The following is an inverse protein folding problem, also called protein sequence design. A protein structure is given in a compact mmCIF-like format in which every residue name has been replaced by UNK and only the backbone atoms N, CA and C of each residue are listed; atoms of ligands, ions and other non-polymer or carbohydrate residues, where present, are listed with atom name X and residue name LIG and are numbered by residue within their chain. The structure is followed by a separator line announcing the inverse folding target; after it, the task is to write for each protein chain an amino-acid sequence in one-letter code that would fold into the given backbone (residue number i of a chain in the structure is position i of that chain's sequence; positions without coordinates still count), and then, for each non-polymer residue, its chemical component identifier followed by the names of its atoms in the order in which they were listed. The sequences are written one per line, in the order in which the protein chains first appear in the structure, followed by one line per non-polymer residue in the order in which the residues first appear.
data_IF_311890485468
#
_entry.id   IF_311890485468
#
_cell.length_a   1.000
_cell.length_b   1.000
_cell.length_c   1.000
_cell.angle_alpha   90.00
_cell.angle_beta   90.00
_cell.angle_gamma   90.00
#
_symmetry.space_group_name_H-M   'P 1'
#
loop_
_entity.id
_entity.type
_entity.pdbx_description
1 polymer ?
#
# COMPACT_ATOMS: atom_id res chain seq x y z
N UNK A 1 39.37 -10.05 0.49
CA UNK A 1 38.15 -11.07 -0.62
C UNK A 1 38.04 -11.65 0.78
N UNK A 2 36.46 -11.71 0.92
CA UNK A 2 35.83 -12.99 1.60
C UNK A 2 35.70 -14.13 0.48
N UNK A 3 36.26 -15.36 1.21
CA UNK A 3 35.86 -16.54 0.38
C UNK A 3 34.53 -16.89 0.14
N UNK A 4 33.77 -16.90 -1.07
CA UNK A 4 32.14 -17.53 -0.79
C UNK A 4 31.75 -18.86 -0.48
N UNK A 5 32.88 -19.49 0.24
CA UNK A 5 32.69 -20.72 0.46
C UNK A 5 32.29 -20.93 2.11
N UNK A 6 32.51 -20.03 3.18
CA UNK A 6 32.07 -20.32 4.81
C UNK A 6 31.06 -19.63 4.57
N UNK A 7 29.97 -20.16 4.20
CA UNK A 7 28.69 -20.34 4.69
C UNK A 7 28.91 -20.30 6.38
N UNK A 8 29.43 -19.06 6.55
CA UNK A 8 28.72 -19.06 7.91
C UNK A 8 27.62 -19.26 8.61
N UNK A 9 26.79 -19.76 9.15
CA UNK A 9 25.63 -20.13 9.89
C UNK A 9 24.92 -19.10 10.65
N UNK A 10 24.07 -18.22 10.02
CA UNK A 10 23.42 -17.06 10.44
C UNK A 10 23.22 -17.68 12.09
N UNK A 11 23.87 -17.04 13.03
CA UNK A 11 23.10 -17.25 14.41
C UNK A 11 21.94 -16.93 14.50
N UNK A 12 21.00 -17.56 15.65
CA UNK A 12 19.88 -17.86 15.21
C UNK A 12 18.99 -18.09 17.05
N UNK A 13 19.51 -18.18 17.73
CA UNK A 13 19.12 -18.93 19.16
C UNK A 13 18.32 -17.98 20.19
N UNK A 14 18.38 -16.48 19.48
CA UNK A 14 18.31 -15.48 20.61
C UNK A 14 16.59 -15.28 19.95
N UNK A 15 16.71 -15.43 18.50
CA UNK A 15 15.42 -15.20 17.52
C UNK A 15 14.79 -16.63 17.92
N UNK A 16 14.93 -17.94 17.89
CA UNK A 16 13.79 -18.85 17.59
C UNK A 16 13.65 -18.60 19.42
N UNK A 17 14.25 -18.39 20.41
CA UNK A 17 13.89 -18.05 21.78
C UNK A 17 12.39 -16.88 21.93
N UNK A 18 12.82 -16.19 21.08
CA UNK A 18 11.66 -15.06 20.86
C UNK A 18 10.48 -15.28 20.37
N UNK A 19 10.74 -16.03 19.08
CA UNK A 19 9.53 -17.13 17.69
C UNK A 19 8.79 -18.14 18.69
N UNK A 20 9.38 -18.75 20.04
CA UNK A 20 8.67 -19.60 20.29
C UNK A 20 7.61 -18.90 22.00
N UNK A 21 8.34 -17.70 22.52
CA UNK A 21 7.33 -16.36 22.94
C UNK A 21 6.73 -16.66 22.74
N UNK A 22 6.40 -15.62 21.39
CA UNK A 22 5.60 -14.76 20.73
C UNK A 22 4.10 -16.20 20.23
N UNK A 23 4.74 -17.14 19.58
CA UNK A 23 3.50 -18.17 19.59
C UNK A 23 2.81 -18.38 20.23
N UNK A 24 3.68 -18.19 22.05
CA UNK A 24 2.36 -18.35 22.90
C UNK A 24 1.27 -17.02 22.94
N UNK A 25 1.20 -16.32 22.71
CA UNK A 25 0.37 -14.65 22.86
C UNK A 25 0.27 -14.70 21.15
N UNK A 26 0.89 -14.47 20.07
CA UNK A 26 0.52 -14.13 18.67
C UNK A 26 0.40 -15.14 17.91
N UNK A 27 -1.09 -15.63 17.54
CA UNK A 27 -1.24 -16.89 16.09
C UNK A 27 -0.05 -16.56 15.31
N UNK A 28 0.57 -17.58 14.95
CA UNK A 28 1.69 -17.93 14.25
C UNK A 28 2.99 -16.94 14.81
N UNK A 29 2.82 -16.33 15.57
CA UNK A 29 4.39 -15.87 16.30
C UNK A 29 4.70 -14.66 15.89
N UNK A 30 4.34 -13.79 14.87
CA UNK A 30 4.88 -12.81 14.14
C UNK A 30 3.88 -12.28 13.33
N UNK A 31 3.22 -10.90 13.77
CA UNK A 31 2.03 -10.63 12.49
C UNK A 31 0.65 -11.20 12.50
N UNK A 32 0.76 -12.33 13.26
CA UNK A 32 -0.39 -13.01 13.57
C UNK A 32 -0.80 -13.89 12.02
N UNK A 33 -0.88 -12.70 11.11
CA UNK A 33 -1.47 -13.54 9.80
C UNK A 33 -0.85 -13.90 8.80
N UNK A 34 0.95 -13.25 8.95
CA UNK A 34 1.81 -13.38 7.96
C UNK A 34 2.93 -14.57 8.20
N UNK A 35 2.03 -15.90 7.88
CA UNK A 35 3.12 -17.21 7.27
C UNK A 35 4.02 -17.14 6.70
N UNK A 36 4.32 -16.24 5.84
CA UNK A 36 5.81 -16.05 5.17
C UNK A 36 6.50 -15.54 6.09
N UNK A 37 6.17 -14.61 6.73
CA UNK A 37 7.29 -13.68 7.60
C UNK A 37 8.24 -14.51 8.10
N UNK A 38 7.93 -15.39 8.40
CA UNK A 38 9.10 -16.57 9.60
C UNK A 38 9.76 -17.48 8.35
N UNK A 39 10.58 -17.18 7.48
CA UNK A 39 11.26 -17.89 7.34
C UNK A 39 12.80 -18.48 8.21
N UNK A 40 12.68 -19.91 7.70
CA UNK A 40 13.43 -20.82 8.85
C UNK A 40 14.85 -19.98 9.06
N UNK A 41 15.46 -19.67 7.70
CA UNK A 41 17.23 -19.05 7.93
C UNK A 41 17.16 -17.45 7.29
N UNK A 42 15.88 -16.91 7.94
CA UNK A 42 15.89 -15.28 7.81
C UNK A 42 15.74 -14.49 9.22
N UNK A 43 16.17 -13.22 9.34
CA UNK A 43 15.68 -12.76 10.42
C UNK A 43 14.60 -12.56 10.65
N UNK A 44 13.87 -12.60 12.48
CA UNK A 44 12.82 -12.66 12.76
C UNK A 44 12.28 -10.90 13.58
N UNK A 45 13.36 -10.96 14.20
CA UNK A 45 13.37 -9.93 15.21
C UNK A 45 14.67 -8.92 14.70
N UNK A 46 14.43 -7.56 14.46
CA UNK A 46 15.08 -6.63 14.46
C UNK A 46 15.56 -6.23 16.06
N UNK A 47 16.69 -6.23 16.69
CA UNK A 47 17.82 -5.22 17.33
C UNK A 47 17.38 -3.43 16.96
N UNK A 48 18.01 -3.06 15.71
CA UNK A 48 18.81 -1.71 15.25
C UNK A 48 18.50 -2.01 14.20
N UNK A 49 18.43 -0.41 13.27
CA UNK A 49 17.88 -0.40 11.90
C UNK A 49 18.78 1.59 12.02
N UNK A 50 19.79 1.35 10.27
CA UNK A 50 20.65 2.45 10.80
C UNK A 50 20.95 2.78 9.27
N UNK A 51 20.54 3.59 8.49
CA UNK A 51 20.61 3.77 7.16
C UNK A 51 19.90 2.75 6.28
N UNK A 52 20.64 1.70 5.23
CA UNK A 52 19.89 0.92 4.75
C UNK A 52 20.06 -0.71 5.41
N UNK A 53 20.40 -0.65 6.59
CA UNK A 53 21.34 -1.63 7.56
C UNK A 53 20.17 -1.93 8.59
N UNK A 54 19.89 -3.24 8.69
CA UNK A 54 19.89 -3.47 10.24
C UNK A 54 19.85 -4.15 10.58
N UNK A 55 20.28 -5.09 12.29
CA UNK A 55 20.19 -5.90 12.87
C UNK A 55 19.90 -6.60 13.64
N UNK A 56 19.33 -8.28 13.64
CA UNK A 56 18.67 -8.94 14.43
C UNK A 56 19.41 -8.92 15.68
N UNK A 57 18.30 -9.56 16.52
CA UNK A 57 18.92 -9.71 17.99
C UNK A 57 19.55 -10.49 17.91
N UNK A 58 20.37 -11.72 17.70
CA UNK A 58 21.36 -12.31 17.53
C UNK A 58 22.92 -11.93 16.30
N UNK A 59 22.77 -10.42 16.31
CA UNK A 59 23.89 -9.61 15.80
C UNK A 59 24.27 -10.03 14.33
N UNK A 60 23.31 -10.33 13.95
CA UNK A 60 23.65 -11.08 12.22
C UNK A 60 23.04 -9.19 11.76
N UNK A 61 24.20 -8.62 10.66
CA UNK A 61 23.52 -7.55 9.97
C UNK A 61 23.02 -7.87 8.41
N UNK A 62 21.87 -7.23 7.96
CA UNK A 62 21.51 -7.70 7.01
C UNK A 62 21.46 -5.82 6.35
N UNK A 63 21.03 -5.69 4.57
CA UNK A 63 20.83 -4.79 3.79
C UNK A 63 19.75 -4.85 3.82
N UNK A 64 18.67 -4.08 4.24
CA UNK A 64 17.02 -3.91 4.18
C UNK A 64 16.91 -3.60 2.92
N UNK A 65 16.44 -4.76 1.56
CA UNK A 65 15.81 -4.27 -0.03
C UNK A 65 14.75 -4.69 0.83
N UNK A 66 13.48 -4.51 1.54
CA UNK A 66 11.91 -4.73 1.79
C UNK A 66 11.67 -3.06 2.20
N UNK A 67 12.59 -2.60 2.53
CA UNK A 67 12.06 -1.39 2.86
C UNK A 67 10.28 -1.14 3.68
N UNK A 68 10.67 -1.31 4.92
CA UNK A 68 9.28 -1.79 5.08
C UNK A 68 8.19 -1.73 4.50
N UNK A 69 8.16 -2.15 3.27
CA UNK A 69 7.18 -2.50 1.90
C UNK A 69 6.60 -1.19 1.59
N UNK A 70 7.90 -0.07 1.55
CA UNK A 70 7.73 0.63 0.76
C UNK A 70 8.06 2.34 1.59
N UNK A 71 7.62 2.36 2.86
CA UNK A 71 7.53 3.64 3.38
C UNK A 71 9.11 4.41 3.97
N UNK A 72 9.98 3.32 3.56
CA UNK A 72 11.51 3.59 4.07
C UNK A 72 12.22 3.76 3.04
N UNK A 73 12.05 5.25 2.18
CA UNK A 73 12.84 5.81 0.95
C UNK A 73 14.54 6.76 1.62
N UNK A 74 14.09 6.91 2.86
CA UNK A 74 14.72 7.93 3.34
C UNK A 74 16.32 6.81 3.94
N UNK A 75 15.74 6.19 4.57
CA UNK A 75 16.47 4.61 5.43
C UNK A 75 16.23 5.26 6.84
N UNK A 76 16.59 4.40 7.71
CA UNK A 76 16.40 4.15 8.74
C UNK A 76 16.86 5.24 9.54
N UNK A 77 16.35 5.41 10.97
CA UNK A 77 17.15 6.89 11.33
C UNK A 77 17.54 7.94 10.98
N UNK A 78 16.51 8.66 9.65
CA UNK A 78 17.13 9.34 9.14
C UNK A 78 16.99 10.89 10.45
N UNK A 79 18.04 11.70 10.46
CA UNK A 79 18.31 12.43 11.68
C UNK A 79 17.25 14.01 11.39
N UNK A 80 17.03 14.34 10.29
CA UNK A 80 16.16 15.15 9.87
C UNK A 80 14.52 14.88 10.01
N UNK A 81 13.68 13.82 9.56
CA UNK A 81 12.32 13.42 9.82
C UNK A 81 12.67 13.19 11.69
N UNK A 82 13.34 11.99 11.79
CA UNK A 82 13.20 12.08 13.29
C UNK A 82 13.30 13.24 14.66
N UNK A 83 14.18 14.42 13.70
CA UNK A 83 14.38 15.24 14.96
C UNK A 83 13.01 15.85 14.89
N UNK A 84 12.33 16.32 13.54
CA UNK A 84 10.89 16.97 13.57
C UNK A 84 9.61 15.86 14.14
N UNK A 85 10.06 14.95 14.05
CA UNK A 85 9.00 14.08 14.90
C UNK A 85 8.92 14.22 16.48
N UNK A 86 10.25 13.99 16.88
CA UNK A 86 10.89 14.36 18.40
C UNK A 86 10.15 15.50 18.69
N UNK A 87 10.36 16.74 17.76
CA UNK A 87 9.88 18.16 18.11
C UNK A 87 8.68 18.06 18.30
N UNK A 88 7.93 17.69 18.03
CA UNK A 88 6.06 17.65 17.47
C UNK A 88 5.89 16.70 18.71
N UNK A 89 6.47 15.78 19.21
CA UNK A 89 6.40 14.97 20.14
C UNK A 89 6.50 15.89 21.76
N UNK A 90 7.25 16.54 21.34
CA UNK A 90 7.36 17.10 22.91
C UNK A 90 6.37 18.83 22.86
N UNK A 91 5.49 19.21 21.48
CA UNK A 91 4.35 19.58 21.93
C UNK A 91 3.24 19.04 21.71
N UNK A 92 2.93 17.99 21.67
CA UNK A 92 2.06 17.11 22.26
C UNK A 92 1.12 16.16 20.57
N UNK A 93 1.05 14.58 20.60
CA UNK A 93 0.72 14.34 19.84
C UNK A 93 -0.85 13.25 19.29
N UNK A 94 -1.84 13.32 20.43
CA UNK A 94 -2.60 13.16 20.25
C UNK A 94 -4.04 13.52 21.13
N UNK A 95 -3.64 14.95 20.67
CA UNK A 95 -4.68 16.17 21.17
C UNK A 95 -6.09 15.36 20.08
N UNK A 96 -6.92 16.08 20.14
CA UNK A 96 -8.30 15.85 19.49
C UNK A 96 -8.78 17.11 18.55
N UNK A 97 -7.88 17.98 18.57
CA UNK A 97 -7.67 19.25 18.26
C UNK A 97 -7.03 18.94 16.40
N UNK A 98 -7.13 19.37 15.18
CA UNK A 98 -6.04 19.70 14.12
C UNK A 98 -4.97 20.52 15.09
N UNK A 99 -3.34 20.09 14.78
CA UNK A 99 -2.45 20.77 14.52
C UNK A 99 -1.94 21.42 13.31
N UNK A 100 -1.09 23.23 13.47
CA UNK A 100 -1.09 23.56 12.39
C UNK A 100 0.16 22.91 11.47
N UNK A 101 0.65 21.84 12.03
CA UNK A 101 1.42 20.80 10.73
C UNK A 101 0.80 19.68 9.80
N UNK A 102 -0.67 19.50 10.16
CA UNK A 102 -1.82 19.15 9.40
C UNK A 102 -2.50 19.79 8.29
N UNK A 103 -1.83 21.37 8.31
CA UNK A 103 -2.23 22.21 7.00
C UNK A 103 -0.86 22.11 6.78
N UNK A 104 0.21 22.22 6.95
CA UNK A 104 1.04 22.79 6.54
C UNK A 104 1.38 21.40 5.96
N UNK A 105 0.86 20.12 5.80
CA UNK A 105 1.32 18.59 4.94
C UNK A 105 0.11 18.84 4.25
N UNK A 106 -1.03 19.05 4.21
CA UNK A 106 -1.95 19.27 3.34
C UNK A 106 -1.39 20.48 2.22
N UNK A 107 -1.44 21.65 2.34
CA UNK A 107 -0.50 22.42 1.35
C UNK A 107 0.50 22.12 0.76
N UNK A 108 1.20 21.00 1.39
CA UNK A 108 2.61 20.32 0.46
C UNK A 108 2.03 19.17 0.02
N UNK A 109 0.89 18.97 -0.34
CA UNK A 109 0.54 17.89 -0.96
C UNK A 109 -0.10 18.00 -2.02
N UNK A 110 -1.09 18.93 -1.67
CA UNK A 110 -1.58 19.80 -2.47
C UNK A 110 -0.90 20.97 -4.05
N UNK A 111 0.28 21.12 -3.59
CA UNK A 111 1.38 21.90 -4.25
C UNK A 111 2.69 20.57 -5.05
N UNK A 112 2.56 19.48 -4.22
CA UNK A 112 3.33 18.48 -5.31
C UNK A 112 2.68 17.79 -5.80
N UNK A 113 1.30 16.85 -5.82
CA UNK A 113 0.49 16.41 -6.53
C UNK A 113 -0.43 17.23 -7.41
N UNK A 114 -0.06 17.25 -8.73
CA UNK A 114 -0.50 18.35 -9.72
C UNK A 114 -2.23 18.44 -10.09
N UNK A 115 -2.99 17.02 -9.19
CA UNK A 115 -3.85 16.79 -9.77
C UNK A 115 -5.28 17.17 -8.43
N UNK A 116 -3.95 17.30 -7.13
CA UNK A 116 -4.89 17.56 -5.84
C UNK A 116 -5.23 19.10 -5.53
N UNK A 117 -6.58 19.34 -5.17
CA UNK A 117 -7.19 20.42 -4.68
C UNK A 117 -7.16 20.37 -3.62
N UNK A 118 -7.37 19.14 -2.55
CA UNK A 118 -7.47 19.13 -1.25
C UNK A 118 -7.10 17.52 -0.96
N UNK A 119 -6.78 17.55 0.70
CA UNK A 119 -6.15 16.12 1.50
C UNK A 119 -7.49 16.09 2.20
N UNK A 120 -7.45 14.56 2.43
CA UNK A 120 -8.39 13.65 3.67
C UNK A 120 -7.13 12.95 4.14
N UNK A 121 -7.01 12.90 5.64
CA UNK A 121 -6.62 12.25 6.21
C UNK A 121 -7.05 11.33 6.74
N UNK A 122 -6.05 9.92 6.45
CA UNK A 122 -6.34 8.51 7.57
C UNK A 122 -5.39 8.05 8.62
N UNK A 123 -5.48 6.80 9.07
CA UNK A 123 -4.25 6.54 9.97
C UNK A 123 -3.44 5.23 9.08
N UNK A 124 -3.61 5.14 7.76
CA UNK A 124 -3.74 3.94 7.03
C UNK A 124 -3.81 4.05 5.49
N UNK A 125 -3.27 3.04 4.79
CA UNK A 125 -4.09 3.08 3.53
C UNK A 125 -5.39 2.44 3.47
N UNK A 126 -5.89 1.52 4.02
CA UNK A 126 -6.96 1.28 4.21
C UNK A 126 -7.99 1.87 4.43
N UNK A 127 -7.08 2.89 5.32
CA UNK A 127 -8.30 4.42 5.65
C UNK A 127 -8.73 5.14 4.83
N UNK A 128 -7.71 5.35 3.79
CA UNK A 128 -7.67 5.69 2.70
C UNK A 128 -8.23 5.85 1.72
N UNK A 129 -8.11 4.18 1.20
CA UNK A 129 -9.06 3.88 0.23
C UNK A 129 -10.33 3.43 0.25
N UNK A 130 -10.76 3.26 1.82
CA UNK A 130 -12.09 2.82 2.26
C UNK A 130 -13.04 3.94 1.76
N UNK A 131 -12.25 5.48 2.45
CA UNK A 131 -12.97 6.84 2.06
C UNK A 131 -12.49 6.93 0.82
N UNK A 132 -12.24 6.89 0.07
CA UNK A 132 -11.79 7.12 -1.47
C UNK A 132 -13.45 6.25 -2.16
N UNK A 133 -13.66 4.84 -1.82
CA UNK A 133 -14.77 4.31 -2.37
C UNK A 133 -15.67 4.62 -1.69
N UNK A 134 -15.73 5.05 -0.46
CA UNK A 134 -17.40 5.94 0.04
C UNK A 134 -17.66 7.17 -0.22
N UNK A 135 -16.72 7.98 -0.44
CA UNK A 135 -16.59 9.26 -1.63
C UNK A 135 -16.90 9.44 -2.78
N UNK A 136 -16.46 8.23 -3.22
CA UNK A 136 -16.63 7.51 -4.97
C UNK A 136 -18.44 7.25 -5.14
N UNK A 137 -18.95 6.44 -3.92
CA UNK A 137 -20.15 5.26 -4.34
C UNK A 137 -21.36 6.75 -3.76
N UNK A 138 -20.81 7.84 -2.57
CA UNK A 138 -21.93 9.03 -2.69
C UNK A 138 -21.80 10.11 -3.61
N UNK A 139 -20.59 10.36 -4.67
CA UNK A 139 -20.57 11.34 -5.51
C UNK A 139 -21.68 10.49 -7.06
N UNK A 140 -21.33 9.60 -7.10
CA UNK A 140 -21.91 9.07 -8.38
C UNK A 140 -23.36 8.37 -8.07
N UNK A 141 -24.07 7.83 -6.77
CA UNK A 141 -25.28 6.91 -6.49
C UNK A 141 -25.03 5.61 -6.68
N UNK A 142 -23.51 5.31 -7.34
CA UNK A 142 -23.74 3.64 -7.70
C UNK A 142 -23.45 2.72 -6.51
N UNK A 143 -22.44 1.60 -7.00
CA UNK A 143 -22.76 0.86 -5.10
C UNK A 143 -21.29 -0.58 -5.75
N UNK A 144 -21.27 -0.69 -7.19
CA UNK A 144 -20.59 -1.55 -7.44
C UNK A 144 -18.35 -0.98 -7.73
N UNK A 145 -17.84 -1.64 -7.14
CA UNK A 145 -16.32 -1.39 -7.40
C UNK A 145 -15.49 -2.50 -8.14
N UNK A 146 -15.21 -1.96 -9.01
CA UNK A 146 -13.93 -2.31 -10.26
C UNK A 146 -12.91 -2.22 -9.36
N UNK A 147 -12.37 -3.45 -9.62
CA UNK A 147 -10.68 -3.69 -9.01
C UNK A 147 -9.91 -4.72 -9.72
N UNK A 148 -8.39 -4.41 -9.74
CA UNK A 148 -7.60 -5.62 -10.11
C UNK A 148 -7.52 -6.87 -9.13
N UNK A 149 -7.49 -8.39 -9.98
CA UNK A 149 -6.93 -9.23 -9.47
C UNK A 149 -5.91 -9.00 -8.64
N UNK A 150 -5.78 -9.63 -7.33
CA UNK A 150 -4.40 -9.78 -6.67
C UNK A 150 -3.95 -8.37 -6.24
N UNK A 151 -4.57 -7.64 -6.73
CA UNK A 151 -4.63 -6.39 -6.00
C UNK A 151 -4.99 -5.93 -4.80
N UNK A 152 -3.58 -5.58 -3.65
CA UNK A 152 -3.80 -5.31 -2.17
C UNK A 152 -4.32 -3.67 -1.97
N UNK A 153 -5.24 -3.05 -1.30
CA UNK A 153 -5.89 -2.54 -0.98
C UNK A 153 -5.65 -1.99 0.13
N UNK A 154 -5.28 -3.19 1.37
CA UNK A 154 -5.80 -2.85 2.62
C UNK A 154 -6.20 -4.37 3.02
N UNK A 155 -6.83 -4.32 4.19
CA UNK A 155 -7.62 -5.73 4.76
C UNK A 155 -9.09 -5.49 5.41
N UNK A 156 -9.84 -4.49 4.61
CA UNK A 156 -11.31 -4.69 4.82
C UNK A 156 -12.11 -5.44 3.82
N UNK A 157 -13.17 -6.03 3.77
CA UNK A 157 -13.23 -7.42 3.51
C UNK A 157 -14.00 -7.51 2.46
N UNK A 158 -13.98 -6.35 1.53
CA UNK A 158 -14.53 -5.79 0.20
C UNK A 158 -12.75 -5.83 -0.82
N UNK A 159 -11.80 -5.68 -0.02
CA UNK A 159 -10.42 -5.69 -0.11
C UNK A 159 -9.98 -7.10 -0.79
N UNK A 160 -10.56 -7.94 -0.04
CA UNK A 160 -9.92 -9.05 0.09
C UNK A 160 -10.73 -10.08 -1.28
N UNK A 161 -10.05 -11.14 -1.15
CA UNK A 161 -9.84 -12.28 -2.38
C UNK A 161 -11.72 -13.18 -2.40
N UNK A 162 -12.17 -13.30 -2.96
CA UNK A 162 -13.50 -13.67 -3.14
C UNK A 162 -13.09 -15.49 -2.26
N UNK A 163 -13.82 -15.92 -1.30
CA UNK A 163 -14.17 -17.17 -1.24
C UNK A 163 -12.33 -17.18 0.00
N UNK A 164 -11.73 -16.16 0.15
CA UNK A 164 -11.02 -16.16 1.26
C UNK A 164 -11.43 -16.82 2.68
N UNK A 165 -10.76 -17.55 3.46
CA UNK A 165 -11.17 -17.37 4.54
C UNK A 165 -11.84 -16.33 5.68
N UNK A 166 -12.40 -16.76 6.33
CA UNK A 166 -13.63 -15.46 6.58
C UNK A 166 -14.24 -14.54 5.97
N UNK A 167 -14.17 -14.42 4.78
CA UNK A 167 -15.01 -13.52 4.32
C UNK A 167 -16.46 -13.90 3.46
N UNK A 168 -17.50 -13.47 3.67
CA UNK A 168 -19.06 -13.99 3.04
C UNK A 168 -19.05 -13.39 2.22
N UNK A 169 -20.06 -14.01 1.56
CA UNK A 169 -20.77 -13.78 -0.47
C UNK A 169 -20.89 -12.24 -0.27
N UNK A 170 -21.23 -11.56 1.08
CA UNK A 170 -21.80 -10.68 1.27
C UNK A 170 -20.86 -9.22 0.67
N UNK A 171 -19.85 -9.67 1.20
CA UNK A 171 -18.99 -8.35 1.43
C UNK A 171 -17.76 -8.53 -0.02
N UNK A 172 -18.07 -9.50 -0.93
CA UNK A 172 -17.65 -9.52 -2.14
C UNK A 172 -18.94 -9.17 -3.25
N UNK A 173 -19.99 -8.75 -3.02
CA UNK A 173 -21.30 -9.13 -3.66
C UNK A 173 -20.95 -7.47 -4.66
N UNK A 174 -20.69 -6.77 -4.83
CA UNK A 174 -20.46 -5.63 -5.18
C UNK A 174 -19.08 -5.51 -5.39
N UNK A 175 -18.29 -6.66 -5.66
CA UNK A 175 -16.74 -6.43 -5.70
C UNK A 175 -16.72 -7.05 -7.50
N UNK A 176 -16.23 -6.25 -8.63
CA UNK A 176 -15.86 -6.59 -9.86
C UNK A 176 -14.30 -6.92 -10.02
N UNK A 177 -14.04 -7.90 -10.09
CA UNK A 177 -12.73 -7.91 -10.50
C UNK A 177 -12.04 -8.43 -12.28
N UNK A 178 -11.11 -7.78 -12.37
CA UNK A 178 -10.48 -8.36 -13.74
C UNK A 178 -9.45 -8.03 -13.65
N UNK A 179 -8.19 -9.09 -14.66
CA UNK A 179 -7.03 -9.10 -14.29
C UNK A 179 -6.39 -7.56 -15.03
N UNK A 180 -4.93 -7.60 -14.66
CA UNK A 180 -3.71 -6.96 -14.99
C UNK A 180 -3.50 -6.78 -16.37
N UNK A 181 -3.70 -5.14 -16.91
CA UNK A 181 -3.85 -5.15 -18.68
C UNK A 181 -4.94 -6.03 -19.63
N UNK A 182 -5.94 -6.04 -18.79
CA UNK A 182 -6.57 -6.55 -19.47
C UNK A 182 -8.23 -5.86 -19.71
N UNK A 183 -8.01 -5.10 -20.97
CA UNK A 183 -8.52 -4.19 -21.55
C UNK A 183 -9.95 -4.61 -21.82
N UNK A 184 -10.09 -5.73 -22.41
CA UNK A 184 -10.97 -6.58 -23.20
C UNK A 184 -12.41 -7.01 -21.93
N UNK A 185 -11.67 -7.78 -20.95
CA UNK A 185 -12.15 -7.68 -19.50
C UNK A 185 -12.56 -6.76 -18.51
N UNK A 186 -12.08 -4.91 -18.87
CA UNK A 186 -12.25 -3.80 -18.44
C UNK A 186 -13.08 -3.64 -19.13
N UNK A 187 -13.85 -3.72 -20.21
CA UNK A 187 -14.67 -3.05 -21.46
C UNK A 187 -15.97 -4.00 -21.25
N UNK A 188 -16.21 -5.09 -20.52
CA UNK A 188 -16.67 -6.18 -20.88
C UNK A 188 -17.78 -5.70 -19.90
N UNK A 189 -16.83 -5.68 -18.14
CA UNK A 189 -17.02 -5.56 -17.27
C UNK A 189 -18.24 -3.73 -17.01
N UNK A 190 -17.16 -2.94 -17.88
CA UNK A 190 -18.55 -1.66 -18.14
C UNK A 190 -19.93 -1.88 -18.88
N UNK A 191 -19.49 -2.62 -20.09
CA UNK A 191 -20.40 -2.92 -20.70
C UNK A 191 -21.54 -3.45 -19.77
N UNK A 192 -21.39 -4.79 -18.85
CA UNK A 192 -22.69 -5.39 -18.05
C UNK A 192 -22.94 -4.60 -17.52
N UNK A 193 -22.19 -3.71 -16.53
CA UNK A 193 -22.27 -3.43 -15.14
C UNK A 193 -22.31 -2.06 -14.82
N UNK A 194 -21.41 -1.24 -16.04
CA UNK A 194 -21.08 0.37 -15.87
C UNK A 194 -22.31 1.41 -15.38
N UNK A 195 -24.11 1.32 -15.45
CA UNK A 195 -24.63 1.72 -14.98
C UNK A 195 -24.67 1.85 -12.96
N UNK A 196 -23.86 0.74 -12.60
CA UNK A 196 -23.78 0.79 -11.30
C UNK A 196 -22.19 0.53 -10.56
N UNK A 197 -20.96 0.89 -11.70
CA UNK A 197 -19.81 0.53 -10.90
C UNK A 197 -19.09 2.13 -10.50
N UNK A 198 -19.57 2.58 -9.42
CA UNK A 198 -19.11 4.04 -8.42
C UNK A 198 -17.86 4.05 -8.42
N UNK A 199 -16.68 2.99 -8.84
CA UNK A 199 -15.33 3.30 -8.96
C UNK A 199 -14.68 2.61 -9.55
N UNK A 200 -13.35 2.44 -10.36
CA UNK A 200 -12.13 1.92 -10.68
C UNK A 200 -11.13 2.10 -9.61
N UNK A 201 -10.48 1.16 -8.95
CA UNK A 201 -9.36 1.07 -7.75
C UNK A 201 -8.25 0.12 -8.56
N UNK A 202 -7.19 0.97 -8.62
CA UNK A 202 -5.95 0.21 -8.69
C UNK A 202 -5.10 0.77 -8.45
N UNK A 203 -3.79 -0.20 -8.18
CA UNK A 203 -2.04 0.51 -8.03
C UNK A 203 -2.35 0.97 -9.87
N UNK A 204 -0.82 1.60 -9.14
CA UNK A 204 -0.36 2.72 -11.04
C UNK A 204 0.28 1.59 -11.77
N UNK A 205 0.70 0.47 -11.25
CA UNK A 205 1.69 -0.77 -11.85
C UNK A 205 1.38 -2.31 -11.11
N UNK A 206 0.81 -3.29 -11.47
CA UNK A 206 0.66 -4.43 -11.09
C UNK A 206 1.97 -5.03 -10.17
N UNK A 207 1.48 -5.14 -8.85
CA UNK A 207 2.59 -5.93 -8.05
C UNK A 207 2.51 -6.44 -6.81
N UNK A 208 2.47 -8.17 -7.77
CA UNK A 208 1.68 -9.17 -7.07
C UNK A 208 2.77 -9.90 -5.77
N UNK A 209 2.17 -10.49 -4.80
CA UNK A 209 3.23 -10.75 -3.93
C UNK A 209 4.30 -11.94 -4.42
N UNK A 210 5.35 -11.99 -4.46
CA UNK A 210 6.30 -12.82 -5.11
C UNK A 210 6.49 -13.32 -6.60
N UNK A 211 5.77 -12.14 -7.32
CA UNK A 211 6.11 -11.97 -8.49
C UNK A 211 6.64 -10.85 -9.36
N UNK A 212 7.33 -11.04 -9.97
CA UNK A 212 7.75 -9.61 -10.70
C UNK A 212 6.96 -8.41 -10.73
N UNK A 213 6.98 -7.52 -10.72
CA UNK A 213 6.38 -6.05 -10.94
C UNK A 213 5.87 -6.26 -12.73
N UNK A 214 4.87 -5.88 -12.89
CA UNK A 214 4.29 -5.63 -14.64
C UNK A 214 3.71 -4.27 -14.66
N UNK A 215 4.19 -3.22 -15.50
CA UNK A 215 3.83 -2.05 -16.15
C UNK A 215 2.82 -2.42 -16.85
N UNK A 216 1.90 -1.00 -16.85
CA UNK A 216 0.68 -1.00 -17.50
C UNK A 216 0.80 -1.29 -19.30
N UNK A 217 0.39 -1.64 -19.89
CA UNK A 217 0.91 -1.75 -21.41
C UNK A 217 0.71 -0.78 -22.08
N UNK A 218 1.25 0.11 -23.04
CA UNK A 218 0.76 0.82 -23.68
C UNK A 218 -0.77 1.85 -23.83
N UNK A 219 -0.91 2.36 -23.11
CA UNK A 219 -2.11 3.42 -23.67
C UNK A 219 -3.63 2.93 -22.87
N UNK A 220 -2.94 2.05 -21.75
CA UNK A 220 -3.41 1.56 -20.65
C UNK A 220 -4.35 2.05 -19.95
N UNK A 221 -3.70 3.03 -19.00
CA UNK A 221 -4.43 4.12 -18.54
C UNK A 221 -5.12 5.00 -18.99
N UNK A 222 -4.55 5.58 -20.28
CA UNK A 222 -5.45 6.29 -21.03
C UNK A 222 -6.64 5.79 -21.87
N UNK A 223 -6.84 4.61 -22.03
CA UNK A 223 -7.99 3.68 -21.80
C UNK A 223 -8.94 4.01 -20.73
N UNK A 224 -8.27 3.37 -19.46
CA UNK A 224 -9.05 3.60 -18.64
C UNK A 224 -9.92 4.92 -17.94
N UNK A 225 -9.40 5.80 -18.07
CA UNK A 225 -9.31 7.20 -17.36
C UNK A 225 -10.53 7.88 -18.46
N UNK A 226 -10.40 7.18 -19.86
CA UNK A 226 -11.54 8.10 -21.16
C UNK A 226 -12.77 6.76 -20.83
N UNK A 227 -12.50 5.78 -20.68
CA UNK A 227 -13.86 5.01 -20.10
C UNK A 227 -14.37 5.34 -19.04
N UNK A 228 -13.51 5.21 -17.53
CA UNK A 228 -14.10 5.84 -16.73
C UNK A 228 -15.00 7.56 -16.80
N UNK A 229 -14.13 8.20 -17.05
CA UNK A 229 -15.05 9.35 -17.38
C UNK A 229 -16.43 9.70 -17.69
N UNK A 230 -15.82 8.53 -19.47
CA UNK A 230 -17.31 8.81 -19.77
C UNK A 230 -18.66 8.07 -19.32
N UNK A 231 -18.18 7.08 -18.73
CA UNK A 231 -19.42 6.40 -17.93
C UNK A 231 -19.70 6.62 -15.92
N UNK A 232 -19.02 8.09 -15.99
CA UNK A 232 -19.39 8.61 -14.84
C UNK A 232 -18.80 7.40 -13.34
N UNK A 233 -17.56 6.60 -13.66
CA UNK A 233 -16.79 6.38 -12.61
C UNK A 233 -15.89 6.56 -11.96
N UNK A 234 -15.47 6.88 -11.01
CA UNK A 234 -14.21 7.70 -10.67
C UNK A 234 -13.42 6.47 -10.43
N UNK A 235 -11.83 7.29 -10.81
CA UNK A 235 -10.74 6.56 -11.18
C UNK A 235 -10.51 6.90 -10.05
N UNK A 236 -10.21 5.66 -8.65
CA UNK A 236 -9.04 6.01 -7.81
C UNK A 236 -7.36 5.65 -8.09
N UNK A 237 -6.16 5.93 -7.85
CA UNK A 237 -4.82 5.41 -7.74
C UNK A 237 -4.40 5.35 -6.84
N UNK A 238 -4.65 3.90 -5.65
CA UNK A 238 -3.37 3.44 -4.97
C UNK A 238 -2.27 3.51 -5.10
N UNK A 239 -1.59 5.20 -4.70
CA UNK A 239 -0.44 4.97 -4.74
C UNK A 239 0.29 4.89 -2.91
N UNK A 240 -0.23 4.20 -1.93
CA UNK A 240 0.21 3.92 -0.89
C UNK A 240 1.50 3.65 -0.99
N UNK A 241 1.75 2.63 -2.03
CA UNK A 241 2.91 1.38 -1.81
C UNK A 241 4.36 2.58 -3.02
N UNK A 242 3.75 3.02 -3.95
CA UNK A 242 4.17 3.70 -5.01
C UNK A 242 4.63 4.88 -5.38
N UNK A 243 3.57 5.87 -4.80
CA UNK A 243 4.00 7.02 -4.25
C UNK A 243 5.17 7.97 -3.78
N UNK A 244 5.45 9.08 -4.48
CA UNK A 244 6.97 9.58 -4.30
C UNK A 244 8.44 8.52 -4.60
N UNK A 245 7.46 7.42 -5.22
CA UNK A 245 9.05 6.69 -5.36
C UNK A 245 9.54 6.53 -6.61
N UNK A 246 8.82 6.93 -7.80
CA UNK A 246 8.70 6.50 -8.87
C UNK A 246 8.44 8.21 -9.23
N UNK A 247 8.10 8.80 -9.06
CA UNK A 247 8.21 10.67 -9.70
C UNK A 247 7.17 11.02 -8.16
N UNK A 248 8.06 12.43 -7.85
CA UNK A 248 7.31 13.35 -6.99
C UNK A 248 6.14 14.01 -7.14
N UNK A 249 5.50 13.70 -7.99
CA UNK A 249 4.09 14.50 -8.59
C UNK A 249 3.11 13.34 -8.76
N UNK A 250 3.38 12.02 -7.81
CA UNK A 250 2.24 11.21 -8.03
C UNK A 250 2.75 9.96 -8.93
N UNK A 251 2.77 8.75 -9.22
CA UNK A 251 2.96 7.72 -9.80
C UNK A 251 2.14 7.88 -11.08
N UNK A 252 0.67 8.77 -10.96
CA UNK A 252 0.16 9.37 -12.37
C UNK A 252 0.33 9.96 -13.06
N UNK A 253 1.92 11.23 -12.83
CA UNK A 253 2.31 11.83 -13.19
C UNK A 253 3.45 11.20 -14.45
N UNK A 254 4.37 10.24 -13.91
CA UNK A 254 5.10 9.15 -14.26
C UNK A 254 4.24 8.50 -15.26
N UNK A 255 2.86 7.91 -15.01
CA UNK A 255 2.13 7.37 -16.33
C UNK A 255 1.05 7.45 -17.51
N UNK A 256 1.43 9.33 -16.95
CA UNK A 256 0.51 10.11 -17.75
C UNK A 256 -0.68 10.09 -17.75
N UNK A 257 -1.46 9.93 -16.81
CA UNK A 257 -2.96 9.99 -16.72
C UNK A 257 -3.22 10.75 -15.71
N UNK A 258 -4.80 11.12 -15.24
CA UNK A 258 -5.65 11.88 -14.31
C UNK A 258 -6.51 11.08 -13.57
N UNK A 259 -6.49 10.54 -12.38
CA UNK A 259 -7.00 10.30 -11.62
C UNK A 259 -7.91 11.25 -11.04
N UNK A 260 -9.14 10.63 -10.81
CA UNK A 260 -10.22 11.78 -9.69
C UNK A 260 -9.44 11.70 -8.20
N UNK A 261 -9.17 10.45 -8.06
CA UNK A 261 -8.74 10.15 -6.58
C UNK A 261 -7.02 9.50 -6.18
N UNK A 262 -6.38 10.10 -5.19
CA UNK A 262 -5.19 9.20 -5.23
C UNK A 262 -5.15 9.19 -3.46
N UNK A 263 -4.64 7.94 -3.19
CA UNK A 263 -4.45 7.08 -2.24
C UNK A 263 -2.85 7.10 -1.90
N UNK A 264 -2.45 8.28 -0.92
CA UNK A 264 -0.92 7.72 -0.64
C UNK A 264 -0.55 7.10 1.15
#
# INVERSE_FOLDING_TARGET
MHNPKDKDFLNQSESDLLLNRAKEVIPGGIFGHYKYAVRKDGPKFFSQADGAYFWDVDGNEYVDLVCAWGPMILGYNNPVVDEAARKQLNLGNTVSIASPVMIELAETLVDLVSIADWSLFGKNGADSTSLAVMVSRQETGKQKILKINDGYHGSNSWMQRRNSPGIINSDSAEVISIDWNDLDGFNQAISDHGDDIACFISSPYHHPTFKNNVYPNEGYWKHIEKVCRKNNIILIVDDVRTGFRIDLKGSNNFFRFSPDLICL
#
